data_IF_774022245000
#
_entry.id   IF_774022245000
#
_cell.length_a   1.000
_cell.length_b   1.000
_cell.length_c   1.000
_cell.angle_alpha   90.00
_cell.angle_beta   90.00
_cell.angle_gamma   90.00
#
_symmetry.space_group_name_H-M   'P 1'
#
loop_
_entity.id
_entity.type
_entity.pdbx_description
1 polymer ?
#
# COMPACT_ATOMS: atom_id res chain seq x y z
N UNK A 1 55.07 39.58 11.47
CA UNK A 1 53.49 38.75 11.84
C UNK A 1 52.83 38.35 10.85
N UNK A 2 53.60 37.65 10.33
CA UNK A 2 53.21 36.17 10.33
C UNK A 2 52.05 36.43 9.19
N UNK A 3 51.91 36.21 8.36
CA UNK A 3 50.75 35.06 7.27
C UNK A 3 51.06 33.98 6.62
N UNK A 4 50.65 32.88 7.19
CA UNK A 4 50.81 31.74 6.69
C UNK A 4 49.48 30.94 6.11
N UNK A 5 49.27 30.70 5.08
CA UNK A 5 48.55 30.13 4.05
C UNK A 5 48.09 28.50 4.83
N UNK A 6 47.46 27.99 5.19
CA UNK A 6 46.87 26.80 5.58
C UNK A 6 45.63 26.59 4.45
N UNK A 7 45.68 26.18 3.59
CA UNK A 7 45.73 24.67 3.46
C UNK A 7 45.62 24.45 2.04
N UNK A 8 46.25 23.78 1.32
CA UNK A 8 46.70 22.22 1.36
C UNK A 8 46.16 21.78 0.03
N UNK A 9 46.97 21.83 -1.20
CA UNK A 9 46.77 21.32 -2.09
C UNK A 9 45.76 20.06 -2.64
N UNK A 10 45.50 20.43 -3.82
CA UNK A 10 45.38 18.95 -4.62
C UNK A 10 45.17 17.65 -3.96
N UNK A 11 43.73 16.96 -4.24
CA UNK A 11 43.53 15.96 -4.75
C UNK A 11 42.72 15.52 -5.06
N UNK A 12 42.03 15.10 -6.67
CA UNK A 12 41.17 14.65 -7.54
C UNK A 12 41.37 13.02 -6.64
N UNK A 13 40.18 12.40 -6.53
CA UNK A 13 39.96 11.28 -6.79
C UNK A 13 38.72 10.74 -6.94
N UNK A 14 38.49 10.84 -8.00
CA UNK A 14 37.15 9.78 -8.59
C UNK A 14 36.85 8.33 -7.65
N UNK A 15 35.83 8.37 -7.23
CA UNK A 15 35.69 7.14 -6.43
C UNK A 15 34.03 7.17 -7.23
N UNK A 16 34.17 6.52 -8.25
CA UNK A 16 32.98 5.49 -9.31
C UNK A 16 33.05 4.15 -8.20
N UNK A 17 32.27 4.37 -7.29
CA UNK A 17 31.62 3.86 -6.30
C UNK A 17 30.81 2.28 -7.43
N UNK A 18 31.32 1.30 -6.96
CA UNK A 18 30.38 -0.03 -7.77
C UNK A 18 29.09 0.25 -8.00
N UNK A 19 28.91 -0.18 -9.47
CA UNK A 19 27.30 0.08 -10.13
C UNK A 19 27.19 -1.18 -9.72
N UNK A 20 26.12 -1.52 -8.63
CA UNK A 20 25.29 -2.66 -8.56
C UNK A 20 24.33 -2.55 -9.01
N UNK A 21 24.47 -3.50 -10.08
CA UNK A 21 22.97 -3.87 -10.92
C UNK A 21 21.86 -4.31 -10.07
N UNK A 22 20.96 -2.55 -9.62
CA UNK A 22 19.69 -2.50 -8.78
C UNK A 22 18.72 -3.93 -9.82
N UNK A 23 19.38 -4.99 -9.51
CA UNK A 23 17.90 -6.23 -10.06
C UNK A 23 16.55 -5.90 -9.64
N UNK A 24 15.86 -5.18 -10.70
CA UNK A 24 14.46 -5.13 -10.16
C UNK A 24 13.33 -6.04 -9.95
N UNK A 25 13.68 -6.74 -9.11
CA UNK A 25 12.96 -7.63 -8.37
C UNK A 25 11.76 -7.53 -8.87
N UNK A 26 10.47 -8.20 -9.52
CA UNK A 26 9.17 -7.53 -9.96
C UNK A 26 8.65 -8.72 -8.51
N UNK A 27 7.67 -7.15 -7.74
CA UNK A 27 7.33 -7.95 -6.44
C UNK A 27 6.10 -9.23 -7.37
N UNK A 28 6.29 -10.40 -7.01
CA UNK A 28 5.05 -11.00 -6.97
C UNK A 28 3.35 -10.77 -6.75
N UNK A 29 2.52 -10.62 -7.43
CA UNK A 29 1.55 -10.34 -6.53
C UNK A 29 1.01 -11.53 -5.67
N UNK A 30 0.64 -10.95 -4.77
CA UNK A 30 -0.20 -11.82 -3.45
C UNK A 30 -1.23 -12.32 -3.78
N UNK A 31 -2.66 -13.24 -2.98
CA UNK A 31 -3.67 -13.16 -3.10
C UNK A 31 -4.58 -12.47 -2.42
N UNK A 32 -4.11 -11.38 -1.33
CA UNK A 32 -4.40 -10.51 -0.84
C UNK A 32 -4.72 -9.54 -2.45
N UNK A 33 -3.41 -9.15 -2.96
CA UNK A 33 -3.64 -8.26 -4.33
C UNK A 33 -4.56 -8.51 -5.31
N UNK A 34 -4.91 -10.02 -5.42
CA UNK A 34 -6.18 -10.48 -6.45
C UNK A 34 -7.46 -10.37 -5.97
N UNK A 35 -7.34 -10.02 -4.82
CA UNK A 35 -8.87 -9.83 -3.97
C UNK A 35 -9.10 -7.99 -4.01
N UNK A 36 -7.97 -7.59 -3.68
CA UNK A 36 -8.19 -6.27 -3.41
C UNK A 36 -8.36 -5.22 -4.83
N UNK A 37 -7.69 -6.17 -6.12
CA UNK A 37 -8.37 -5.51 -7.52
C UNK A 37 -9.74 -5.97 -7.97
N UNK A 38 -9.88 -6.88 -7.61
CA UNK A 38 -11.25 -7.52 -7.71
C UNK A 38 -12.40 -7.15 -6.80
N UNK A 39 -12.25 -6.85 -5.83
CA UNK A 39 -13.17 -6.42 -4.77
C UNK A 39 -13.53 -4.53 -5.57
N UNK A 40 -12.32 -3.51 -5.94
CA UNK A 40 -11.81 -2.45 -6.65
C UNK A 40 -13.05 -2.59 -8.02
N UNK A 41 -12.65 -3.89 -8.80
CA UNK A 41 -13.80 -3.34 -10.26
C UNK A 41 -15.04 -3.91 -9.89
N UNK A 42 -15.36 -5.02 -8.41
CA UNK A 42 -17.22 -4.69 -8.25
C UNK A 42 -17.37 -3.47 -8.18
N UNK A 43 -17.14 -3.04 -7.06
CA UNK A 43 -17.13 -1.31 -6.52
C UNK A 43 -17.73 -0.39 -7.46
N UNK A 44 -16.85 -0.21 -8.34
CA UNK A 44 -16.86 0.69 -10.09
C UNK A 44 -17.99 -0.24 -10.66
N UNK A 45 -17.98 -1.02 -10.96
CA UNK A 45 -19.08 -2.04 -12.01
C UNK A 45 -19.98 -1.87 -11.31
N UNK A 46 -20.37 -2.14 -10.32
CA UNK A 46 -22.05 -1.81 -9.52
C UNK A 46 -22.51 -0.72 -9.02
N UNK A 47 -21.08 0.46 -8.95
CA UNK A 47 -21.46 1.69 -8.32
C UNK A 47 -21.51 1.24 -6.80
N UNK A 48 -20.90 0.49 -6.17
CA UNK A 48 -21.27 -0.10 -4.50
C UNK A 48 -20.75 1.10 -3.91
N UNK A 49 -21.36 1.65 -3.54
CA UNK A 49 -20.43 3.08 -2.18
C UNK A 49 -19.24 2.20 -1.50
N UNK A 50 -19.33 1.66 -0.71
CA UNK A 50 -18.60 0.72 0.24
C UNK A 50 -19.17 -0.20 0.43
N UNK A 51 -18.28 -1.56 1.03
CA UNK A 51 -18.35 -3.37 1.53
C UNK A 51 -17.48 -3.28 2.31
N UNK A 52 -17.40 -4.29 3.21
CA UNK A 52 -16.32 -5.11 3.80
C UNK A 52 -16.46 -6.71 3.30
N UNK A 53 -15.22 -7.19 3.31
CA UNK A 53 -15.38 -8.38 3.63
C UNK A 53 -13.90 -9.02 4.26
N UNK A 54 -14.74 -10.03 4.55
CA UNK A 54 -13.55 -11.26 5.46
C UNK A 54 -13.74 -12.14 4.70
N UNK A 55 -12.48 -13.27 4.74
CA UNK A 55 -11.63 -14.72 3.85
C UNK A 55 -11.53 -15.21 5.22
N UNK A 56 -12.33 -16.16 5.48
CA UNK A 56 -11.66 -17.15 6.30
C UNK A 56 -11.02 -18.31 6.14
N UNK A 57 -10.14 -19.37 6.82
CA UNK A 57 -9.93 -20.23 6.01
C UNK A 57 -9.87 -20.96 8.07
N UNK A 58 -10.76 -22.48 7.93
CA UNK A 58 -10.66 -22.81 9.54
C UNK A 58 -11.07 -21.75 10.38
N UNK A 59 -10.11 -21.44 11.24
CA UNK A 59 -10.03 -20.66 12.60
C UNK A 59 -9.12 -19.29 11.79
N UNK A 60 -8.57 -19.24 11.15
CA UNK A 60 -7.84 -18.04 10.58
C UNK A 60 -8.00 -17.29 9.43
N UNK A 61 -7.99 -15.74 9.93
CA UNK A 61 -9.04 -15.02 9.56
C UNK A 61 -7.59 -14.33 7.95
N UNK A 62 -7.80 -14.86 6.82
CA UNK A 62 -6.78 -14.10 5.88
C UNK A 62 -6.79 -13.19 5.03
N UNK A 63 -7.65 -12.66 5.36
CA UNK A 63 -8.50 -10.72 4.90
C UNK A 63 -8.97 -10.89 6.03
N UNK A 64 -9.76 -9.61 6.33
CA UNK A 64 -10.84 -8.77 6.96
C UNK A 64 -10.17 -6.87 6.49
N UNK A 65 -11.47 -6.67 5.84
CA UNK A 65 -11.14 -5.20 5.25
C UNK A 65 -12.32 -4.42 4.78
N UNK A 66 -12.48 -3.24 5.03
CA UNK A 66 -13.00 -2.68 4.24
C UNK A 66 -13.00 -1.27 3.00
N UNK A 67 -13.95 -1.31 2.23
CA UNK A 67 -13.33 -0.78 0.54
C UNK A 67 -14.77 0.21 0.00
N UNK A 68 -14.20 1.42 -0.36
CA UNK A 68 -14.88 2.05 -0.25
C UNK A 68 -15.35 2.92 1.16
N UNK A 69 -16.02 3.77 0.66
CA UNK A 69 -17.25 4.61 1.82
C UNK A 69 -18.06 3.67 2.71
N UNK A 70 -17.91 3.77 4.10
CA UNK A 70 -19.25 4.08 5.12
C UNK A 70 -20.30 5.24 4.71
N UNK A 71 -19.39 5.89 4.58
CA UNK A 71 -20.20 7.15 4.34
C UNK A 71 -19.86 7.88 2.94
N UNK A 72 -20.91 8.69 1.96
CA UNK A 72 -20.18 9.28 0.92
C UNK A 72 -20.03 10.69 1.18
N UNK A 73 -21.20 11.28 1.67
CA UNK A 73 -21.42 12.47 2.09
C UNK A 73 -20.44 13.09 2.98
N UNK A 74 -19.96 12.60 4.06
CA UNK A 74 -18.43 12.54 4.65
C UNK A 74 -17.55 12.04 4.45
N UNK A 75 -17.11 11.11 3.41
CA UNK A 75 -16.07 10.46 2.83
C UNK A 75 -15.49 9.84 4.12
N UNK A 76 -16.20 8.96 5.04
CA UNK A 76 -15.90 8.21 6.25
C UNK A 76 -15.25 6.74 5.33
N UNK A 77 -14.48 6.21 5.18
CA UNK A 77 -14.08 4.93 5.20
C UNK A 77 -15.08 3.68 5.18
N UNK A 78 -14.92 2.71 4.92
CA UNK A 78 -15.16 1.58 5.12
C UNK A 78 -14.52 0.45 5.63
N UNK A 79 -14.46 -0.22 6.76
CA UNK A 79 -13.35 -0.74 7.45
C UNK A 79 -14.28 -1.98 7.93
N UNK A 80 -13.46 -3.23 8.01
CA UNK A 80 -13.92 -4.45 8.88
C UNK A 80 -14.67 -4.35 9.96
N UNK A 81 -14.69 -3.19 10.55
CA UNK A 81 -15.85 -3.02 11.39
C UNK A 81 -17.01 -2.15 11.42
N UNK A 82 -17.18 -1.81 10.19
CA UNK A 82 -18.68 -0.86 9.28
C UNK A 82 -19.37 -1.49 9.68
N UNK A 83 -20.80 -1.29 10.41
CA UNK A 83 -22.17 -2.36 10.86
C UNK A 83 -23.20 -1.56 9.53
N UNK A 84 -23.78 -2.80 8.84
CA UNK A 84 -24.49 -2.92 8.00
C UNK A 84 -25.70 -3.47 8.34
N UNK A 85 -26.78 -3.18 7.82
CA UNK A 85 -28.32 -3.59 7.44
C UNK A 85 -27.98 -4.54 6.84
N UNK A 86 -28.08 -6.07 7.47
CA UNK A 86 -27.91 -7.03 6.67
C UNK A 86 -29.27 -7.63 5.93
N UNK A 87 -30.40 -7.22 6.02
CA UNK A 87 -31.88 -7.52 5.39
C UNK A 87 -32.18 -8.84 5.79
N UNK A 88 -31.66 -9.96 4.62
CA UNK A 88 -32.63 -11.67 5.64
C UNK A 88 -31.37 -12.07 5.51
N UNK A 89 -30.10 -11.74 6.16
CA UNK A 89 -29.18 -12.52 6.53
C UNK A 89 -29.12 -12.94 8.45
N UNK A 90 -30.60 -12.04 8.74
CA UNK A 90 -30.53 -11.59 10.31
C UNK A 90 -30.70 -13.07 10.78
#
# INVERSE_FOLDING_TARGET
>A
MTTRVVARRLALVLLCGPALPFAARGQAATAGDSIDRYIGAELDRYHIPGMSVAVLRGDSVLLARGYGYANVELRVPASDSTVYQSGSVG
#
